data_IF_412952382594
#
_entry.id   IF_412952382594
#
_cell.length_a   1.000
_cell.length_b   1.000
_cell.length_c   1.000
_cell.angle_alpha   90.00
_cell.angle_beta   90.00
_cell.angle_gamma   90.00
#
_symmetry.space_group_name_H-M   'P 1'
#
loop_
_entity.id
_entity.type
_entity.pdbx_description
1 polymer ?
#
# COMPACT_ATOMS: atom_id res chain seq x y z
N UNK A 1 -6.45 -12.33 -10.40
CA UNK A 1 -5.73 -11.56 -11.20
C UNK A 1 -5.81 -10.24 -10.55
N UNK A 2 -4.97 -9.44 -10.14
CA UNK A 2 -5.46 -8.33 -9.79
C UNK A 2 -5.09 -7.16 -10.68
N UNK A 3 -6.68 -6.12 -10.62
CA UNK A 3 -6.87 -5.24 -11.37
C UNK A 3 -6.83 -4.30 -10.67
N UNK A 4 -6.19 -3.01 -10.67
CA UNK A 4 -6.23 -1.59 -9.91
C UNK A 4 -7.17 -0.65 -11.28
N UNK A 5 -7.93 -0.70 -10.94
CA UNK A 5 -8.61 0.47 -11.28
C UNK A 5 -8.81 2.28 -10.63
N UNK A 6 -8.75 3.11 -11.05
CA UNK A 6 -9.02 4.88 -10.31
C UNK A 6 -9.42 5.06 -11.82
N UNK A 7 -11.16 5.87 -10.87
CA UNK A 7 -11.62 6.09 -12.06
C UNK A 7 -12.15 8.20 -11.22
N UNK A 8 -11.72 8.63 -12.33
CA UNK A 8 -12.41 10.21 -11.94
C UNK A 8 -11.88 10.58 -10.48
N UNK A 9 -10.78 9.96 -10.00
CA UNK A 9 -10.53 10.26 -8.80
C UNK A 9 -10.09 11.58 -8.32
N UNK A 10 -10.18 12.39 -7.59
CA UNK A 10 -9.99 13.46 -7.13
C UNK A 10 -10.12 14.13 -5.39
N UNK A 11 -8.69 14.74 -4.89
CA UNK A 11 -8.25 14.61 -3.76
C UNK A 11 -8.02 15.91 -3.12
N UNK A 12 -8.48 16.67 -2.13
CA UNK A 12 -7.49 17.20 -1.69
C UNK A 12 -6.95 17.16 -0.56
N UNK A 13 -6.01 18.15 -0.25
CA UNK A 13 -4.88 18.63 0.85
C UNK A 13 -5.52 20.19 1.85
N UNK A 14 -5.62 20.06 2.78
CA UNK A 14 -6.23 21.06 3.72
C UNK A 14 -7.45 22.23 2.76
N UNK A 15 -8.52 21.27 1.74
CA UNK A 15 -9.07 22.49 1.58
C UNK A 15 -8.60 22.15 -0.25
N UNK A 16 -7.24 22.55 -0.75
CA UNK A 16 -6.82 22.73 -2.30
C UNK A 16 -6.97 21.31 -2.52
N UNK A 17 -7.18 21.35 -3.83
CA UNK A 17 -7.55 20.42 -5.11
C UNK A 17 -6.10 20.31 -5.63
N UNK A 18 -5.68 18.41 -5.50
CA UNK A 18 -4.55 18.29 -6.08
C UNK A 18 -5.00 17.40 -6.93
N UNK A 19 -5.59 16.48 -7.17
CA UNK A 19 -5.91 15.74 -7.84
C UNK A 19 -7.33 16.18 -8.88
N UNK A 20 -7.17 16.36 -10.05
CA UNK A 20 -8.51 16.62 -10.74
C UNK A 20 -8.73 15.88 -11.65
N UNK A 21 -9.38 14.71 -11.42
CA UNK A 21 -10.13 13.26 -12.08
C UNK A 21 -8.91 12.39 -12.78
N UNK A 22 -7.89 11.89 -11.87
CA UNK A 22 -6.73 10.98 -12.22
C UNK A 22 -7.82 9.67 -12.77
N UNK A 23 -7.70 9.26 -14.36
CA UNK A 23 -8.00 7.87 -14.83
C UNK A 23 -6.46 7.06 -15.33
N UNK A 24 -6.31 5.48 -14.32
CA UNK A 24 -5.64 4.86 -14.57
C UNK A 24 -6.30 3.55 -14.34
N UNK A 25 -5.94 2.20 -15.04
CA UNK A 25 -5.97 1.20 -14.80
C UNK A 25 -4.85 0.44 -15.14
N UNK A 26 -4.63 -0.44 -14.23
CA UNK A 26 -3.34 -1.25 -13.92
C UNK A 26 -3.20 -2.84 -14.18
N UNK A 27 -3.51 -3.60 -14.96
CA UNK A 27 -3.69 -4.60 -14.79
C UNK A 27 -2.44 -5.59 -14.27
N UNK A 28 -3.09 -6.95 -14.06
CA UNK A 28 -1.78 -7.92 -13.63
C UNK A 28 -0.59 -7.89 -14.23
N UNK A 29 0.64 -7.96 -14.31
CA UNK A 29 2.18 -8.03 -14.63
C UNK A 29 2.29 -6.43 -15.35
N UNK A 30 1.78 -6.09 -15.38
CA UNK A 30 2.38 -4.82 -15.56
C UNK A 30 2.90 -3.66 -14.84
N UNK A 31 3.10 -2.85 -15.38
CA UNK A 31 4.48 -1.92 -14.74
C UNK A 31 4.17 -0.76 -15.08
N UNK A 32 3.53 0.39 -14.40
CA UNK A 32 3.36 1.53 -14.91
C UNK A 32 3.80 2.87 -13.97
N UNK A 33 4.61 3.62 -15.07
CA UNK A 33 5.44 4.72 -14.19
C UNK A 33 4.60 6.21 -14.48
N UNK A 34 4.92 6.79 -13.22
CA UNK A 34 3.50 8.00 -12.43
C UNK A 34 4.93 8.89 -12.63
N UNK A 35 5.26 9.92 -13.80
CA UNK A 35 6.29 10.50 -13.92
C UNK A 35 5.53 12.17 -14.01
N UNK A 36 6.07 13.45 -13.93
CA UNK A 36 5.92 14.57 -13.39
C UNK A 36 7.04 15.69 -12.43
N UNK A 37 6.71 16.81 -12.63
CA UNK A 37 7.20 17.79 -11.87
C UNK A 37 6.68 17.58 -10.16
N UNK A 38 8.10 17.88 -9.56
CA UNK A 38 7.42 18.75 -8.09
C UNK A 38 6.19 19.05 -7.51
N UNK A 39 5.57 18.95 -7.18
CA UNK A 39 4.02 19.27 -6.64
C UNK A 39 2.94 18.93 -7.56
N UNK A 40 2.84 17.86 -8.38
CA UNK A 40 1.87 17.54 -9.40
C UNK A 40 0.69 16.62 -9.05
N UNK A 41 1.43 16.08 -7.71
CA UNK A 41 0.29 15.30 -7.12
C UNK A 41 1.00 13.54 -7.00
N UNK A 42 2.03 13.17 -7.34
CA UNK A 42 2.59 11.84 -7.58
C UNK A 42 2.23 11.61 -6.29
N UNK A 43 3.12 11.81 -5.18
CA UNK A 43 3.20 11.28 -4.21
C UNK A 43 1.22 11.25 -3.56
N UNK A 44 0.92 11.95 -4.07
CA UNK A 44 -0.73 12.25 -3.01
C UNK A 44 -1.45 11.22 -3.66
N UNK A 45 -1.38 10.71 -5.41
CA UNK A 45 -2.07 9.66 -5.50
C UNK A 45 -2.14 8.24 -4.81
N UNK A 46 -0.44 7.82 -4.51
CA UNK A 46 -0.23 6.79 -3.35
C UNK A 46 -0.95 6.93 -2.36
N UNK A 47 -0.53 7.88 -1.49
CA UNK A 47 -1.18 8.05 -0.39
C UNK A 47 -2.45 8.21 0.11
N UNK A 48 -3.52 8.84 -1.07
CA UNK A 48 -4.87 8.69 -1.06
C UNK A 48 -5.20 6.92 -1.33
N UNK A 49 -4.53 6.55 -2.17
CA UNK A 49 -5.06 5.20 -2.31
C UNK A 49 -4.57 4.36 -1.23
N UNK A 50 -3.86 4.20 -0.36
CA UNK A 50 -3.19 3.80 0.70
C UNK A 50 -4.30 4.08 1.70
N UNK A 51 -4.81 5.20 2.16
CA UNK A 51 -5.88 6.04 2.97
C UNK A 51 -4.95 6.64 4.13
N UNK A 52 -4.13 7.26 3.57
CA UNK A 52 -3.59 8.45 4.56
C UNK A 52 -4.38 9.87 4.75
N UNK A 53 -4.27 9.65 6.43
CA UNK A 53 -5.52 10.25 6.96
C UNK A 53 -6.08 12.54 6.38
N UNK A 54 -4.52 12.33 6.08
CA UNK A 54 -3.88 13.87 5.21
C UNK A 54 -5.20 14.51 3.87
N UNK A 55 -5.15 13.02 2.89
CA UNK A 55 -5.47 13.14 2.06
C UNK A 55 -7.19 13.16 1.67
N UNK A 56 -7.67 13.95 1.25
CA UNK A 56 -9.40 14.17 1.66
C UNK A 56 -9.98 13.36 -0.04
N UNK A 57 -10.12 12.35 -0.33
CA UNK A 57 -11.24 12.22 -1.75
C UNK A 57 -12.03 12.61 -1.69
N UNK A 58 -12.78 13.21 -2.38
CA UNK A 58 -13.79 14.23 -2.79
C UNK A 58 -14.54 13.49 -4.01
N UNK A 59 -14.39 13.23 -5.01
CA UNK A 59 -15.06 12.81 -5.92
C UNK A 59 -13.89 11.07 -6.38
N UNK A 60 -14.71 10.16 -7.47
CA UNK A 60 -14.17 8.90 -7.94
C UNK A 60 -14.08 7.86 -7.12
N UNK A 61 -13.43 6.59 -7.95
CA UNK A 61 -13.25 5.89 -7.24
C UNK A 61 -11.99 5.22 -7.04
N UNK A 62 -11.50 4.13 -6.64
CA UNK A 62 -10.69 3.17 -6.98
C UNK A 62 -10.91 2.03 -6.47
N UNK A 63 -10.62 0.96 -7.01
CA UNK A 63 -11.29 -0.45 -7.50
C UNK A 63 -10.15 -1.41 -7.33
N UNK A 64 -9.92 -2.01 -6.59
CA UNK A 64 -8.95 -3.65 -7.01
C UNK A 64 -10.04 -4.66 -7.35
N UNK A 65 -9.50 -5.69 -8.08
CA UNK A 65 -10.52 -6.49 -8.44
C UNK A 65 -12.39 -6.41 -8.14
N UNK A 66 -12.84 -5.05 -8.72
CA UNK A 66 -14.32 -4.55 -8.55
C UNK A 66 -14.55 -4.24 -7.05
N UNK A 67 -13.75 -4.53 -6.25
CA UNK A 67 -14.40 -4.40 -4.60
C UNK A 67 -13.60 -2.39 -4.66
N UNK A 68 -14.20 -1.83 -3.93
CA UNK A 68 -13.78 -0.30 -3.59
C UNK A 68 -13.05 -0.58 -2.21
N UNK A 69 -11.77 -0.07 -2.84
CA UNK A 69 -10.43 0.57 -1.92
C UNK A 69 -10.99 1.58 -1.04
N UNK A 70 -11.68 2.69 -1.21
CA UNK A 70 -11.69 3.71 -0.90
C UNK A 70 -12.78 3.54 0.87
N UNK A 71 -13.89 2.40 0.42
CA UNK A 71 -14.56 1.82 2.11
C UNK A 71 -13.84 0.78 2.81
N UNK A 72 -12.75 0.82 2.47
CA UNK A 72 -11.70 -0.29 3.47
C UNK A 72 -10.91 0.84 4.08
N UNK A 73 -10.92 0.22 5.82
CA UNK A 73 -9.88 0.64 6.73
C UNK A 73 -8.57 0.40 6.07
N UNK A 74 -7.36 1.36 6.52
CA UNK A 74 -6.40 1.19 6.27
C UNK A 74 -5.12 -0.30 6.07
N UNK A 75 -5.58 -1.24 6.71
CA UNK A 75 -5.46 -2.63 7.50
C UNK A 75 -6.14 -3.42 6.02
N UNK A 76 -7.22 -3.46 5.94
CA UNK A 76 -7.74 -3.94 5.34
C UNK A 76 -7.66 -4.06 3.79
N UNK A 77 -7.28 -2.92 3.34
CA UNK A 77 -6.55 -1.96 1.97
C UNK A 77 -4.89 -3.10 1.82
N UNK A 78 -4.43 -2.93 2.83
CA UNK A 78 -3.12 -3.80 2.70
C UNK A 78 -3.53 -5.49 2.70
N UNK A 79 -4.26 -5.83 3.65
CA UNK A 79 -4.67 -7.34 3.22
C UNK A 79 -5.35 -7.74 1.50
N UNK A 80 -5.74 -6.45 0.91
CA UNK A 80 -6.23 -6.94 -0.07
C UNK A 80 -5.16 -7.10 -1.21
N UNK A 81 -3.89 -6.28 -1.05
CA UNK A 81 -2.69 -6.62 -2.03
C UNK A 81 -1.76 -5.44 -1.79
N UNK A 82 -2.93 -3.82 -1.61
CA UNK A 82 -2.16 -3.00 -1.47
C UNK A 82 -0.81 -2.57 -0.63
N UNK A 83 -0.13 -2.22 -1.42
CA UNK A 83 1.69 -2.13 -0.80
C UNK A 83 2.24 -0.55 -1.10
N UNK A 84 3.10 0.31 -0.13
CA UNK A 84 3.41 1.35 -0.60
C UNK A 84 4.82 1.29 -0.37
N UNK A 85 5.96 1.15 -0.88
CA UNK A 85 7.93 1.89 -0.36
C UNK A 85 7.44 2.96 -0.29
N UNK A 86 7.50 3.60 0.89
CA UNK A 86 7.64 4.80 1.66
C UNK A 86 8.81 5.52 1.61
N UNK A 87 9.30 6.10 0.84
CA UNK A 87 10.63 6.90 0.56
C UNK A 87 11.45 7.23 1.93
N UNK A 88 10.30 7.56 2.78
CA UNK A 88 11.30 7.37 3.93
C UNK A 88 10.18 7.14 5.13
N UNK A 89 10.91 5.77 5.35
CA UNK A 89 9.85 4.57 6.28
C UNK A 89 10.43 4.98 7.87
N UNK A 90 9.47 4.96 8.79
CA UNK A 90 9.23 5.41 10.04
C UNK A 90 9.78 4.73 11.16
N UNK A 91 10.23 4.74 11.91
CA UNK A 91 11.06 3.83 12.84
C UNK A 91 9.75 3.79 14.12
N UNK A 92 9.83 2.70 14.60
CA UNK A 92 8.44 2.51 15.53
C UNK A 92 9.37 1.90 16.72
N UNK A 93 9.54 2.88 17.75
CA UNK A 93 10.08 2.67 18.76
C UNK A 93 9.43 1.01 19.62
N UNK A 94 10.56 0.43 20.11
CA UNK A 94 10.63 -0.88 21.06
C UNK A 94 10.30 -1.65 19.91
N UNK A 95 9.89 -1.88 18.28
CA UNK A 95 9.71 -2.74 17.82
C UNK A 95 10.52 -2.99 17.03
N UNK A 96 11.12 -4.19 16.83
CA UNK A 96 12.06 -4.88 16.05
C UNK A 96 11.69 -5.28 14.31
N UNK A 97 12.62 -5.35 13.61
CA UNK A 97 11.82 -5.17 12.32
C UNK A 97 11.23 -6.84 12.07
N UNK A 98 11.93 -7.94 12.68
CA UNK A 98 11.32 -9.37 13.05
C UNK A 98 10.13 -9.43 13.29
N UNK A 99 10.22 -8.54 14.21
CA UNK A 99 8.69 -8.35 15.35
C UNK A 99 7.80 -7.60 14.23
N UNK A 100 7.83 -6.86 13.53
CA UNK A 100 7.27 -6.15 12.69
C UNK A 100 6.69 -6.93 11.38
N UNK A 101 7.83 -7.17 10.71
CA UNK A 101 7.42 -8.22 9.83
C UNK A 101 6.78 -9.78 9.50
N UNK A 102 6.90 -10.47 10.63
CA UNK A 102 6.14 -11.21 11.79
C UNK A 102 4.41 -11.33 12.17
N UNK A 103 4.70 -9.75 12.67
CA UNK A 103 3.15 -9.25 12.91
C UNK A 103 2.17 -9.05 11.22
N UNK A 104 3.19 -8.40 10.37
CA UNK A 104 2.23 -8.38 9.18
C UNK A 104 2.02 -9.55 8.36
N UNK A 105 3.08 -10.34 8.34
CA UNK A 105 2.87 -12.24 8.22
C UNK A 105 1.31 -12.71 8.59
N UNK A 106 1.37 -12.65 9.93
CA UNK A 106 0.00 -13.03 10.50
C UNK A 106 -1.35 -12.26 10.00
N UNK A 107 -1.01 -11.50 10.08
CA UNK A 107 -2.04 -10.38 9.85
C UNK A 107 -3.39 -10.43 8.44
N UNK A 108 -2.23 -11.39 8.00
CA UNK A 108 -2.78 -11.61 6.56
C UNK A 108 -3.40 -13.39 6.69
N UNK A 109 -2.92 -14.16 7.52
CA UNK A 109 -3.41 -15.62 8.07
C UNK A 109 -4.97 -15.10 8.94
N UNK A 110 -5.36 -16.71 8.54
CA UNK A 110 -6.68 -17.30 9.27
C UNK A 110 -6.46 -17.22 10.82
N UNK A 111 -7.04 -16.80 11.87
CA UNK A 111 -7.42 -16.99 13.35
C UNK A 111 -6.28 -18.33 13.75
N UNK A 112 -5.75 -19.13 14.15
CA UNK A 112 -5.11 -20.15 14.66
C UNK A 112 -4.23 -20.85 13.36
N UNK A 113 -3.55 -19.93 12.27
CA UNK A 113 -2.59 -20.43 11.39
C UNK A 113 -1.58 -19.86 11.40
N UNK A 114 -1.31 -19.22 12.57
CA UNK A 114 0.21 -18.05 12.73
C UNK A 114 1.23 -18.78 12.14
N UNK A 115 2.55 -18.00 11.45
CA UNK A 115 3.58 -18.46 11.40
C UNK A 115 4.98 -18.93 12.73
N UNK A 116 5.03 -19.92 13.01
CA UNK A 116 5.74 -20.56 13.43
C UNK A 116 7.33 -19.65 13.81
N UNK A 117 7.82 -19.37 15.07
CA UNK A 117 9.31 -18.40 14.89
C UNK A 117 10.25 -19.41 14.09
N UNK A 118 10.18 -20.41 13.97
CA UNK A 118 11.01 -21.15 13.39
C UNK A 118 10.95 -21.17 12.09
N UNK A 119 9.50 -20.99 11.50
CA UNK A 119 9.46 -21.14 10.01
C UNK A 119 9.71 -19.64 9.81
N UNK A 120 9.34 -18.95 10.31
CA UNK A 120 9.73 -17.17 9.84
C UNK A 120 11.02 -16.95 10.02
N UNK A 121 11.73 -17.40 10.44
CA UNK A 121 13.45 -17.11 10.92
C UNK A 121 13.82 -17.56 9.77
N UNK A 122 13.62 -18.78 9.02
CA UNK A 122 14.18 -19.18 7.90
C UNK A 122 13.69 -18.89 6.48
N UNK A 123 12.32 -18.18 6.40
CA UNK A 123 12.34 -17.65 5.32
C UNK A 123 12.90 -16.05 5.55
N UNK A 124 12.87 -15.22 6.47
CA UNK A 124 13.64 -14.01 6.59
C UNK A 124 14.98 -14.25 6.42
N UNK A 125 15.74 -15.21 6.76
CA UNK A 125 17.34 -15.61 6.60
C UNK A 125 17.48 -15.57 5.00
N UNK A 126 16.58 -16.59 3.82
CA UNK A 126 16.35 -16.56 2.81
C UNK A 126 16.07 -15.80 1.72
N UNK A 127 15.34 -15.21 2.53
CA UNK A 127 14.88 -13.27 2.00
C UNK A 127 16.16 -12.62 2.26
N UNK A 128 17.04 -12.40 2.86
CA UNK A 128 18.05 -11.37 3.71
C UNK A 128 19.06 -12.15 2.60
N UNK A 129 19.46 -13.19 2.34
CA UNK A 129 20.48 -13.95 1.58
C UNK A 129 19.84 -13.37 0.34
N UNK A 130 18.86 -13.54 -0.17
CA UNK A 130 18.53 -13.40 -1.72
C UNK A 130 18.86 -11.97 -2.09
N UNK A 131 18.23 -10.80 -1.31
CA UNK A 131 18.30 -9.48 -0.94
C UNK A 131 20.20 -8.98 -0.71
N UNK A 132 20.98 -9.69 -0.72
CA UNK A 132 22.02 -9.69 -0.33
C UNK A 132 22.21 -8.41 1.01
N UNK A 133 21.67 -8.81 1.88
CA UNK A 133 21.46 -7.75 3.15
C UNK A 133 22.47 -8.52 4.29
N UNK A 134 22.95 -7.65 4.74
CA UNK A 134 23.59 -8.03 5.61
C UNK A 134 23.43 -8.61 7.04
#
# INVERSE_FOLDING_TARGET
>A
MATLEIKDLHVEIDGKEILKGVNLTINTNEVHAIMGPNGTGKSTLASAIMGHPKYVVTQGEVLIDGENVLEMEVDERAKAGLFLAMQYPSEISGVTNADFLRSAINARREEGDEISLMKFIRELDKTMEFLEMP
#
